data_IF_474403005625
#
_entry.id   IF_474403005625
#
_cell.length_a   1.000
_cell.length_b   1.000
_cell.length_c   1.000
_cell.angle_alpha   90.00
_cell.angle_beta   90.00
_cell.angle_gamma   90.00
#
_symmetry.space_group_name_H-M   'P 1'
#
loop_
_entity.id
_entity.type
_entity.pdbx_description
1 polymer ?
#
# COMPACT_ATOMS: atom_id res chain seq x y z
N UNK A 1 -14.49 -11.27 -8.74
CA UNK A 1 -14.82 -10.74 -10.21
C UNK A 1 -14.89 -9.02 -10.04
N UNK A 2 -14.91 -8.56 -10.83
CA UNK A 2 -14.84 -7.46 -10.77
C UNK A 2 -15.82 -7.51 -12.56
N UNK A 3 -17.00 -6.39 -12.80
CA UNK A 3 -17.47 -6.34 -13.82
C UNK A 3 -18.06 -4.89 -14.27
N UNK A 4 -17.20 -4.36 -15.26
CA UNK A 4 -18.33 -2.80 -15.40
C UNK A 4 -17.87 -2.17 -17.11
N UNK A 5 -18.46 -1.41 -17.40
CA UNK A 5 -18.97 -1.17 -18.67
C UNK A 5 -19.88 -0.14 -19.14
N UNK A 6 -20.20 0.42 -20.03
CA UNK A 6 -21.65 1.23 -20.48
C UNK A 6 -22.32 0.37 -20.86
N UNK A 7 -22.50 -0.80 -20.97
CA UNK A 7 -23.24 -1.71 -22.01
C UNK A 7 -23.98 -2.92 -20.71
N UNK A 8 -25.33 -1.52 -19.92
CA UNK A 8 -25.88 -2.15 -19.07
C UNK A 8 -26.73 -3.81 -19.16
N UNK A 9 -27.44 -3.49 -20.01
CA UNK A 9 -28.18 -4.86 -20.86
C UNK A 9 -26.88 -6.03 -20.93
N UNK A 10 -25.62 -6.13 -21.66
CA UNK A 10 -25.11 -7.27 -21.76
C UNK A 10 -24.36 -7.22 -20.35
N UNK A 11 -24.20 -6.44 -19.22
CA UNK A 11 -23.86 -6.86 -18.01
C UNK A 11 -24.70 -7.29 -17.23
N UNK A 12 -25.86 -7.15 -17.02
CA UNK A 12 -27.09 -7.63 -16.71
C UNK A 12 -27.40 -9.51 -17.61
N UNK A 13 -27.22 -9.23 -18.74
CA UNK A 13 -27.18 -10.71 -19.35
C UNK A 13 -25.90 -11.78 -18.81
N UNK A 14 -24.63 -11.48 -18.79
CA UNK A 14 -23.37 -11.68 -18.60
C UNK A 14 -23.50 -11.94 -16.65
N UNK A 15 -24.31 -11.08 -15.86
CA UNK A 15 -24.48 -11.90 -14.32
C UNK A 15 -25.37 -12.92 -14.33
N UNK A 16 -26.30 -13.02 -15.20
CA UNK A 16 -27.36 -14.38 -15.02
C UNK A 16 -26.68 -15.36 -15.87
N UNK A 17 -25.97 -15.90 -16.36
CA UNK A 17 -25.03 -16.30 -16.82
C UNK A 17 -24.21 -16.61 -16.24
N UNK A 18 -23.37 -16.09 -15.40
CA UNK A 18 -21.98 -16.64 -14.79
C UNK A 18 -23.19 -17.03 -13.08
N UNK A 19 -24.95 -16.70 -13.21
CA UNK A 19 -24.72 -16.80 -11.90
C UNK A 19 -25.26 -18.39 -12.24
N UNK A 20 -25.97 -19.00 -13.19
CA UNK A 20 -26.60 -19.78 -13.58
C UNK A 20 -25.13 -21.13 -13.91
N UNK A 21 -23.99 -21.01 -14.42
CA UNK A 21 -23.04 -21.68 -15.07
C UNK A 21 -22.22 -21.82 -13.40
N UNK A 22 -22.07 -21.12 -12.95
CA UNK A 22 -20.56 -21.05 -11.46
C UNK A 22 -21.42 -20.60 -10.04
N UNK A 23 -22.78 -20.97 -10.19
CA UNK A 23 -24.05 -20.25 -9.06
C UNK A 23 -23.08 -19.47 -8.01
N UNK A 24 -22.71 -17.99 -8.98
CA UNK A 24 -21.79 -16.75 -8.60
C UNK A 24 -22.80 -15.77 -8.11
N UNK A 25 -23.00 -15.46 -7.04
CA UNK A 25 -23.70 -14.36 -5.93
C UNK A 25 -23.45 -12.72 -6.92
N UNK A 26 -24.40 -12.04 -7.17
CA UNK A 26 -23.91 -10.55 -7.27
C UNK A 26 -24.22 -9.93 -5.87
N UNK A 27 -23.01 -9.30 -6.01
CA UNK A 27 -22.72 -8.54 -4.50
C UNK A 27 -22.91 -7.37 -4.68
N UNK A 28 -23.73 -6.48 -6.13
CA UNK A 28 -24.13 -5.34 -6.37
C UNK A 28 -22.50 -3.94 -6.64
N UNK A 29 -23.20 -3.09 -6.24
CA UNK A 29 -22.07 -1.86 -6.36
C UNK A 29 -20.46 -2.20 -5.87
N UNK A 30 -19.42 -1.93 -6.37
CA UNK A 30 -18.18 -2.74 -6.04
C UNK A 30 -18.15 -1.54 -4.47
N UNK A 31 -17.28 -2.33 -3.02
CA UNK A 31 -17.41 -1.72 -1.88
C UNK A 31 -16.01 -1.97 -1.29
N UNK A 32 -15.75 -3.38 -1.85
CA UNK A 32 -14.57 -4.04 -1.04
C UNK A 32 -14.22 -5.08 -2.11
N UNK A 33 -12.90 -5.36 -2.31
CA UNK A 33 -11.96 -6.14 -3.08
C UNK A 33 -10.66 -6.17 -2.66
N UNK A 34 -9.98 -7.63 -2.24
CA UNK A 34 -8.96 -7.75 -1.71
C UNK A 34 -8.66 -6.57 -0.69
N UNK A 35 -9.20 -6.01 0.36
CA UNK A 35 -8.51 -5.54 1.06
C UNK A 35 -8.96 -4.06 0.70
N UNK A 36 -9.20 -3.68 -0.38
CA UNK A 36 -9.53 -2.42 -0.74
C UNK A 36 -10.64 -2.01 -0.88
N UNK A 37 -11.31 -1.06 0.39
CA UNK A 37 -12.44 -0.46 0.86
C UNK A 37 -12.95 0.62 -0.73
N UNK A 38 -14.03 0.48 -1.51
CA UNK A 38 -14.14 1.67 -2.37
C UNK A 38 -15.24 2.19 -2.00
N UNK A 39 -15.32 3.57 -1.89
CA UNK A 39 -15.97 4.70 -1.41
C UNK A 39 -16.25 5.70 -2.91
N UNK A 40 -17.95 5.27 -2.66
CA UNK A 40 -18.46 6.93 -4.07
C UNK A 40 -18.86 8.38 -3.30
N UNK A 41 -17.96 9.21 -4.00
CA UNK A 41 -18.75 10.43 -3.61
C UNK A 41 -19.08 11.15 -4.68
N UNK A 42 -19.37 12.55 -4.62
CA UNK A 42 -19.43 13.21 -6.11
C UNK A 42 -18.56 13.83 -6.47
N UNK A 43 -17.00 13.63 -6.39
CA UNK A 43 -15.68 14.07 -6.53
C UNK A 43 -15.09 13.10 -7.67
N UNK A 44 -15.46 11.69 -7.07
CA UNK A 44 -15.02 10.27 -7.74
C UNK A 44 -14.99 9.21 -6.58
N UNK A 45 -14.33 8.11 -6.86
CA UNK A 45 -13.92 7.03 -6.21
C UNK A 45 -12.89 7.30 -5.08
N UNK A 46 -13.08 6.88 -3.80
CA UNK A 46 -11.99 6.88 -2.43
C UNK A 46 -11.89 5.69 -2.62
N UNK A 47 -10.44 5.34 -2.61
CA UNK A 47 -9.68 4.07 -2.32
C UNK A 47 -9.26 4.21 -0.78
N UNK A 48 -9.80 3.32 -0.22
CA UNK A 48 -9.09 2.79 1.62
C UNK A 48 -8.52 1.11 1.63
N UNK A 49 -7.96 1.11 2.70
CA UNK A 49 -7.16 0.44 3.77
C UNK A 49 -7.27 0.22 5.14
N UNK A 50 -8.19 0.89 5.71
CA UNK A 50 -8.34 1.19 6.68
C UNK A 50 -8.67 0.34 7.46
N UNK A 51 -9.30 -1.14 7.42
CA UNK A 51 -9.45 -2.34 8.30
C UNK A 51 -8.30 -3.11 7.81
N UNK A 52 -7.25 -2.90 6.76
CA UNK A 52 -6.34 -3.77 6.24
C UNK A 52 -5.04 -3.27 7.07
N UNK A 53 -5.09 -2.08 7.44
CA UNK A 53 -4.22 -1.42 8.39
C UNK A 53 -4.36 -1.75 9.97
N UNK A 54 -5.52 -1.57 10.16
CA UNK A 54 -6.18 -2.26 11.56
C UNK A 54 -5.34 -3.58 12.08
N UNK A 55 -5.89 -4.35 10.81
CA UNK A 55 -5.59 -6.04 11.22
C UNK A 55 -3.70 -5.96 10.67
N UNK A 56 -2.92 -5.05 10.37
CA UNK A 56 -1.40 -4.82 10.37
C UNK A 56 -1.01 -4.26 11.65
N UNK A 57 -1.57 -3.63 12.32
CA UNK A 57 -1.16 -2.93 13.52
C UNK A 57 -1.64 -4.35 14.84
N UNK A 58 -3.00 -5.20 14.70
CA UNK A 58 -2.58 -6.12 15.73
C UNK A 58 -2.10 -7.03 15.17
N UNK A 59 -1.68 -7.41 14.23
CA UNK A 59 -1.03 -8.52 14.50
C UNK A 59 0.67 -7.87 14.78
N UNK A 60 0.67 -6.86 14.37
CA UNK A 60 2.50 -6.07 15.44
C UNK A 60 2.50 -6.06 16.55
N UNK A 61 1.01 -6.37 17.50
CA UNK A 61 0.80 -6.26 18.66
C UNK A 61 1.29 -4.78 19.32
N UNK A 62 1.08 -4.04 18.44
CA UNK A 62 1.53 -2.53 18.51
C UNK A 62 0.53 -1.73 19.93
N UNK A 63 0.71 -2.36 21.08
CA UNK A 63 0.12 -1.93 22.28
C UNK A 63 0.03 -0.42 22.75
N UNK A 64 0.66 0.50 22.15
CA UNK A 64 0.92 1.98 22.55
C UNK A 64 -0.05 2.32 21.58
N UNK A 65 -0.41 3.46 22.24
CA UNK A 65 -1.65 4.24 21.13
C UNK A 65 -0.86 5.72 20.57
N UNK A 66 0.82 5.84 20.40
CA UNK A 66 1.28 6.40 19.85
C UNK A 66 1.44 6.93 18.51
N UNK A 67 1.13 8.15 17.67
CA UNK A 67 1.42 8.54 16.66
C UNK A 67 2.84 9.42 16.29
N UNK A 68 3.02 9.40 15.15
CA UNK A 68 4.29 10.20 14.74
C UNK A 68 3.93 11.15 12.84
N UNK A 69 4.33 11.88 12.49
CA UNK A 69 4.03 12.85 11.63
C UNK A 69 4.61 12.00 9.99
N UNK A 70 5.81 11.61 10.71
CA UNK A 70 6.51 10.84 9.03
C UNK A 70 7.02 9.53 9.99
N UNK A 71 6.77 8.88 8.53
CA UNK A 71 7.22 7.31 8.54
C UNK A 71 8.81 7.23 8.54
N UNK A 72 9.46 7.48 8.34
CA UNK A 72 10.93 7.98 8.14
C UNK A 72 11.72 9.29 9.05
N UNK A 73 12.60 8.93 9.74
CA UNK A 73 13.63 10.00 10.27
C UNK A 73 14.00 10.17 9.69
N UNK A 74 14.42 12.03 9.36
CA UNK A 74 15.88 12.64 8.59
C UNK A 74 16.85 12.38 8.64
N UNK A 75 17.92 12.18 7.40
CA UNK A 75 18.86 11.68 7.41
C UNK A 75 19.47 10.63 8.13
N UNK A 76 18.52 9.22 8.42
CA UNK A 76 19.01 8.02 8.94
C UNK A 76 19.44 7.68 7.99
N UNK A 77 20.71 6.94 8.11
CA UNK A 77 21.24 6.00 7.39
C UNK A 77 21.40 4.47 8.06
N UNK A 78 20.37 3.60 7.52
CA UNK A 78 20.89 2.21 7.49
C UNK A 78 21.33 1.25 7.09
N UNK A 79 22.21 0.49 8.04
CA UNK A 79 23.64 -0.51 8.08
C UNK A 79 23.21 -2.19 8.46
N UNK A 80 23.44 -3.29 7.51
CA UNK A 80 23.04 -4.83 8.03
C UNK A 80 23.77 -4.80 9.60
N UNK A 81 24.66 -3.95 10.04
CA UNK A 81 25.44 -3.92 11.13
C UNK A 81 24.85 -3.44 12.32
N UNK A 82 23.76 -2.49 12.23
CA UNK A 82 23.16 -1.32 13.17
C UNK A 82 22.13 -3.15 14.11
N UNK A 83 22.64 -2.09 15.43
CA UNK A 83 21.36 -3.23 16.45
C UNK A 83 22.26 -4.77 16.58
N UNK A 84 20.87 -5.06 17.53
CA UNK A 84 21.09 -6.76 17.60
C UNK A 84 20.18 -7.55 16.92
N UNK A 85 20.60 -8.48 16.24
CA UNK A 85 19.63 -9.49 15.08
C UNK A 85 18.21 -9.73 15.89
N UNK A 86 17.59 -9.96 15.47
CA UNK A 86 16.21 -10.47 15.81
C UNK A 86 16.00 -12.03 15.76
N UNK A 87 15.88 -12.67 17.30
CA UNK A 87 15.96 -13.73 17.64
C UNK A 87 14.93 -14.33 16.57
N UNK A 88 13.58 -13.99 15.94
CA UNK A 88 12.94 -14.44 15.43
C UNK A 88 12.18 -13.33 14.14
N UNK A 89 12.39 -13.46 13.19
CA UNK A 89 12.68 -12.46 12.39
C UNK A 89 11.05 -12.88 11.33
N UNK A 90 10.71 -13.75 11.58
CA UNK A 90 9.09 -14.04 11.32
C UNK A 90 7.88 -12.78 11.19
N UNK A 91 7.87 -12.27 12.40
CA UNK A 91 6.65 -11.22 12.59
C UNK A 91 7.19 -10.12 11.44
N UNK A 92 8.63 -9.33 11.35
CA UNK A 92 9.29 -8.21 10.45
C UNK A 92 8.70 -8.55 9.19
N UNK A 93 9.05 -9.66 8.60
CA UNK A 93 8.50 -10.57 7.36
C UNK A 93 7.25 -10.07 6.95
N UNK A 94 6.46 -10.43 7.97
CA UNK A 94 5.03 -10.90 7.85
C UNK A 94 4.22 -9.34 7.93
N UNK A 95 4.86 -8.37 8.26
CA UNK A 95 4.81 -7.08 8.68
C UNK A 95 5.06 -6.27 7.37
N UNK A 96 6.75 -6.20 6.79
CA UNK A 96 7.20 -6.22 5.66
C UNK A 96 5.93 -6.45 4.24
N UNK A 97 5.62 -7.84 4.17
CA UNK A 97 4.80 -8.16 2.89
C UNK A 97 3.60 -7.47 3.03
N UNK A 98 3.07 -7.39 4.41
CA UNK A 98 1.70 -6.60 4.43
C UNK A 98 1.68 -5.22 4.13
N UNK A 99 2.93 -4.23 4.49
CA UNK A 99 3.03 -3.27 4.16
C UNK A 99 3.37 -2.74 3.03
N UNK A 100 4.34 -3.59 1.79
CA UNK A 100 4.18 -3.70 0.73
C UNK A 100 3.13 -3.93 -0.03
N UNK A 101 1.96 -4.41 0.17
CA UNK A 101 0.91 -4.45 0.10
C UNK A 101 -0.08 -3.26 0.10
N UNK A 102 0.11 -2.51 0.95
CA UNK A 102 -0.36 -1.14 1.56
C UNK A 102 0.03 -0.22 0.56
N UNK A 103 1.01 -0.29 0.25
CA UNK A 103 1.66 0.94 -1.23
C UNK A 103 0.52 1.17 -2.41
N UNK A 104 -0.64 -0.08 -2.19
CA UNK A 104 -1.59 0.61 -3.80
C UNK A 104 -2.43 1.66 -3.22
N UNK A 105 -2.54 1.98 -2.47
CA UNK A 105 -3.53 3.10 -1.49
C UNK A 105 -2.78 3.97 -0.53
N UNK A 106 -1.46 3.84 -0.15
CA UNK A 106 -0.66 4.57 0.45
C UNK A 106 0.66 4.83 -0.26
N UNK A 107 0.78 5.14 -1.72
CA UNK A 107 2.32 5.19 -2.46
C UNK A 107 3.22 6.10 -1.62
N UNK A 108 3.03 6.96 -0.93
CA UNK A 108 4.00 7.61 -0.45
C UNK A 108 4.66 7.00 0.93
N UNK A 109 4.42 5.79 1.64
CA UNK A 109 5.28 4.96 1.78
C UNK A 109 6.18 3.85 1.02
N UNK A 110 6.04 3.94 0.11
CA UNK A 110 6.59 2.94 -0.58
C UNK A 110 8.06 2.91 -0.51
N UNK A 111 8.80 3.94 -0.26
CA UNK A 111 10.31 4.42 -0.60
C UNK A 111 10.98 4.03 0.94
N UNK A 112 10.21 3.70 2.10
CA UNK A 112 10.34 3.60 3.69
C UNK A 112 10.30 2.39 3.75
N UNK A 113 9.46 1.73 3.15
CA UNK A 113 9.24 0.06 2.96
C UNK A 113 9.77 -0.01 2.05
N UNK A 114 10.84 0.53 0.88
CA UNK A 114 11.83 -0.13 0.01
C UNK A 114 13.00 -0.44 0.73
N UNK A 115 13.44 1.17 2.09
CA UNK A 115 14.38 0.21 2.80
C UNK A 115 14.50 -0.99 3.71
N UNK A 116 12.93 -0.66 4.61
CA UNK A 116 13.05 -1.70 5.69
C UNK A 116 13.45 -2.93 4.70
N UNK A 117 12.38 -3.08 3.58
CA UNK A 117 12.44 -4.50 3.02
C UNK A 117 14.16 -4.96 1.91
N UNK A 118 15.08 -4.30 2.66
CA UNK A 118 16.72 -4.35 2.43
C UNK A 118 17.43 -5.60 3.27
N UNK A 119 16.57 -5.34 4.56
CA UNK A 119 16.80 -6.21 5.93
C UNK A 119 16.07 -7.67 6.07
N UNK A 120 15.20 -7.85 5.13
CA UNK A 120 14.67 -9.34 5.62
C UNK A 120 15.05 -9.93 5.72
N UNK A 121 16.54 -10.22 5.37
CA UNK A 121 17.29 -11.75 5.67
C UNK A 121 17.56 -12.15 6.28
N UNK A 122 17.77 -10.84 7.27
CA UNK A 122 18.97 -10.75 9.15
C UNK A 122 18.34 -9.31 9.48
N UNK A 123 16.60 -9.10 9.80
CA UNK A 123 16.50 -7.63 10.21
C UNK A 123 17.32 -7.55 11.44
N UNK A 124 17.23 -6.48 12.48
CA UNK A 124 18.06 -6.37 13.53
C UNK A 124 16.66 -5.48 14.71
N UNK A 125 17.01 -4.74 15.67
CA UNK A 125 16.44 -4.24 16.60
C UNK A 125 15.79 -2.71 16.00
N UNK A 126 17.20 -2.13 15.07
CA UNK A 126 16.85 -0.72 14.86
C UNK A 126 15.86 -0.77 13.66
N UNK A 127 16.18 -1.87 12.89
CA UNK A 127 15.09 -2.05 11.40
C UNK A 127 13.81 -2.29 12.25
N UNK A 128 13.51 -3.52 13.03
CA UNK A 128 12.34 -2.92 13.56
C UNK A 128 11.81 -1.83 14.63
N UNK A 129 12.46 -1.11 14.95
CA UNK A 129 12.04 0.36 15.25
C UNK A 129 11.44 1.18 14.08
N UNK A 130 12.01 1.23 13.39
CA UNK A 130 11.92 2.02 11.89
C UNK A 130 10.54 1.55 11.20
N UNK A 131 10.01 -0.13 11.62
CA UNK A 131 8.89 -0.97 11.22
C UNK A 131 7.66 -0.24 12.21
N UNK A 132 8.22 -0.38 13.85
CA UNK A 132 6.98 0.59 14.35
C UNK A 132 6.88 1.96 14.35
N UNK A 133 8.27 2.58 14.36
CA UNK A 133 7.39 3.56 13.29
C UNK A 133 6.73 3.71 12.39
N UNK A 134 7.02 3.27 11.03
CA UNK A 134 5.39 3.34 9.93
C UNK A 134 4.70 2.86 10.63
N UNK A 135 4.48 2.00 11.39
CA UNK A 135 3.14 1.44 11.45
C UNK A 135 2.55 2.46 12.74
N UNK A 136 3.30 3.28 13.47
CA UNK A 136 3.01 4.74 14.01
C UNK A 136 2.63 5.56 13.40
N UNK A 137 3.00 6.20 12.20
CA UNK A 137 2.68 6.76 11.46
C UNK A 137 1.37 6.63 11.19
N UNK A 138 0.91 5.30 10.10
CA UNK A 138 -0.51 4.37 9.40
C UNK A 138 -1.22 4.91 10.72
N UNK A 139 -1.41 4.45 11.61
CA UNK A 139 -2.01 4.65 13.15
C UNK A 139 -2.63 6.57 12.96
N UNK A 140 -1.81 7.02 12.49
CA UNK A 140 -2.10 8.68 12.46
C UNK A 140 -2.86 9.02 10.93
N UNK A 141 -2.86 8.33 10.34
CA UNK A 141 -3.01 8.26 9.03
C UNK A 141 -3.97 7.00 8.50
N UNK A 142 -4.99 6.29 9.03
CA UNK A 142 -5.55 5.55 8.76
C UNK A 142 -6.69 5.46 7.77
N UNK A 143 -7.51 6.71 7.76
CA UNK A 143 -8.07 7.27 7.26
C UNK A 143 -7.99 7.97 5.81
N UNK A 144 -6.82 8.13 5.50
CA UNK A 144 -6.28 8.82 4.42
C UNK A 144 -6.69 8.17 3.35
N UNK A 145 -6.95 8.38 2.36
CA UNK A 145 -7.29 7.43 0.63
C UNK A 145 -7.02 8.36 -0.45
N UNK A 146 -6.72 7.50 -1.18
CA UNK A 146 -6.29 7.83 -2.73
C UNK A 146 -8.09 7.99 -3.64
N UNK A 147 -7.43 9.08 -4.00
CA UNK A 147 -9.36 9.85 -4.47
C UNK A 147 -9.00 10.17 -6.21
N UNK A 148 -9.92 8.97 -6.80
CA UNK A 148 -10.00 8.72 -8.44
C UNK A 148 -11.08 9.79 -8.89
N UNK A 149 -10.58 11.39 -9.06
CA UNK A 149 -11.74 12.07 -9.81
C UNK A 149 -12.34 12.08 -11.01
N UNK A 150 -13.42 12.12 -10.63
CA UNK A 150 -14.91 11.70 -11.68
C UNK A 150 -14.63 13.29 -13.33
N UNK A 151 -13.89 13.97 -12.84
CA UNK A 151 -13.95 15.16 -13.70
C UNK A 151 -12.24 14.92 -14.30
N UNK A 152 -11.17 14.14 -13.96
CA UNK A 152 -10.28 13.69 -14.37
C UNK A 152 -10.15 13.56 -15.92
N UNK A 153 -8.92 13.91 -16.54
CA UNK A 153 -8.65 13.79 -18.12
C UNK A 153 -8.35 12.40 -18.07
N UNK A 154 -8.53 11.93 -18.91
CA UNK A 154 -7.39 10.65 -19.24
C UNK A 154 -6.31 10.66 -20.11
N UNK A 155 -5.22 11.79 -19.38
CA UNK A 155 -4.08 11.48 -20.59
C UNK A 155 -3.21 10.85 -19.56
N UNK A 156 -2.35 10.08 -20.31
CA UNK A 156 -1.84 8.97 -19.36
C UNK A 156 -0.60 9.90 -19.31
N UNK A 157 0.08 9.80 -17.78
CA UNK A 157 1.24 10.31 -17.48
C UNK A 157 2.35 9.80 -16.74
N UNK A 158 3.70 9.50 -17.26
CA UNK A 158 4.78 8.95 -16.28
C UNK A 158 5.90 9.73 -15.99
N UNK A 159 6.62 9.43 -14.45
CA UNK A 159 7.51 9.94 -14.84
C UNK A 159 8.41 9.01 -13.95
N UNK A 160 9.99 8.97 -14.17
CA UNK A 160 10.58 8.53 -13.82
C UNK A 160 11.87 9.18 -13.14
N UNK A 161 12.66 8.69 -12.14
CA UNK A 161 13.80 9.24 -11.67
C UNK A 161 14.97 8.10 -10.90
N UNK A 162 15.97 8.36 -11.26
CA UNK A 162 16.90 7.14 -10.60
C UNK A 162 18.12 7.88 -9.92
N UNK A 163 18.29 7.04 -8.70
CA UNK A 163 19.64 7.59 -7.54
C UNK A 163 20.20 6.63 -7.78
N UNK A 164 21.66 7.26 -8.93
CA UNK A 164 22.75 5.86 -9.10
C UNK A 164 23.45 5.93 -7.87
N UNK A 165 23.69 4.67 -7.74
CA UNK A 165 24.58 4.35 -6.71
C UNK A 165 24.35 4.68 -5.51
N UNK A 166 23.63 4.91 -4.77
CA UNK A 166 22.96 5.26 -3.67
C UNK A 166 22.95 4.63 -2.64
N UNK A 167 23.15 3.45 -3.26
CA UNK A 167 23.06 2.66 -2.00
C UNK A 167 24.78 2.87 -1.10
N UNK A 168 25.11 2.70 0.16
CA UNK A 168 26.78 2.95 0.15
C UNK A 168 27.21 1.24 0.55
N UNK A 169 26.05 0.52 0.27
CA UNK A 169 26.56 -1.19 1.55
C UNK A 169 27.08 -1.21 -0.39
N UNK A 170 26.54 -1.63 -1.21
CA UNK A 170 26.28 -2.51 -2.43
C UNK A 170 26.40 -1.64 -3.93
N UNK A 171 26.44 -0.03 -3.39
CA UNK A 171 26.39 0.87 -5.31
C UNK A 171 25.37 0.49 -5.69
N UNK A 172 23.96 -0.11 -5.36
CA UNK A 172 22.98 -0.63 -6.24
C UNK A 172 22.37 0.70 -6.22
N UNK A 173 22.26 0.87 -7.48
CA UNK A 173 20.93 2.86 -8.11
C UNK A 173 19.68 2.14 -7.76
N UNK A 174 18.73 3.10 -6.91
CA UNK A 174 17.29 2.90 -6.69
C UNK A 174 16.54 3.86 -8.17
N UNK A 175 15.50 3.31 -8.50
CA UNK A 175 15.09 3.74 -9.37
C UNK A 175 13.58 3.95 -9.04
N UNK A 176 13.09 5.40 -9.02
CA UNK A 176 11.39 5.55 -8.52
C UNK A 176 10.59 5.99 -9.72
N UNK A 177 9.73 5.55 -10.29
CA UNK A 177 8.59 5.49 -11.24
C UNK A 177 6.97 5.94 -10.25
N UNK A 178 6.40 6.58 -11.24
CA UNK A 178 5.12 7.53 -10.89
C UNK A 178 4.15 7.30 -12.05
N UNK A 179 2.64 6.90 -11.98
CA UNK A 179 2.10 6.71 -13.48
C UNK A 179 0.66 7.48 -12.75
N UNK A 180 0.39 8.62 -13.49
CA UNK A 180 -0.89 9.03 -13.98
C UNK A 180 -2.02 8.88 -14.64
N UNK A 181 -3.52 8.93 -14.19
CA UNK A 181 -4.06 8.73 -15.59
C UNK A 181 -4.88 9.92 -15.08
N UNK A 182 -4.70 11.08 -16.01
CA UNK A 182 -5.00 12.74 -15.94
C UNK A 182 -4.49 12.73 -14.18
N UNK A 183 -5.17 13.06 -13.06
CA UNK A 183 -4.83 13.78 -12.06
C UNK A 183 -4.96 12.64 -11.04
N UNK A 184 -5.31 11.45 -10.94
CA UNK A 184 -5.08 10.21 -10.72
C UNK A 184 -3.87 9.10 -10.60
N UNK A 185 -3.32 8.97 -9.35
CA UNK A 185 -1.80 8.14 -9.42
C UNK A 185 -2.61 6.50 -9.21
N UNK A 186 -2.27 5.90 -10.70
CA UNK A 186 -2.51 4.60 -10.65
C UNK A 186 -1.38 3.30 -10.49
N UNK A 187 -0.05 3.81 -10.37
CA UNK A 187 1.56 3.03 -10.21
C UNK A 187 2.21 3.71 -9.83
#
# INVERSE_FOLDING_TARGET
MIITGDDVDGIALLKSELAFHFEMKDLGPLRYFLGIEVARSPRGYLLLQSKYIADILDRARLTDTRTVDTPLELNVRYSPSDGTPLSDPTLYRTIIGSLVYLTITHPYIAYVIHIVSQFVTCPTTVHWATVTRILRYLRGTLFESLLFPSTSSLELRAYSDAYWASDPTDRKSTTGFCIFLGDSLIS
#
